data_IF_164478531004
#
_entry.id   IF_164478531004
#
_cell.length_a   1.000
_cell.length_b   1.000
_cell.length_c   1.000
_cell.angle_alpha   90.00
_cell.angle_beta   90.00
_cell.angle_gamma   90.00
#
_symmetry.space_group_name_H-M   'P 1'
#
loop_
_entity.id
_entity.type
_entity.pdbx_description
1 polymer ?
#
# COMPACT_ATOMS: atom_id res chain seq x y z
N UNK A 1 -7.48 -23.09 -10.02
CA UNK A 1 -6.72 -21.38 -9.74
C UNK A 1 -5.69 -21.15 -10.16
N UNK A 2 -5.01 -20.16 -11.12
CA UNK A 2 -3.70 -20.54 -11.02
C UNK A 2 -3.24 -19.71 -9.85
N UNK A 3 -1.86 -20.29 -8.94
CA UNK A 3 -1.14 -20.11 -8.19
C UNK A 3 -0.61 -18.96 -8.70
N UNK A 4 -0.94 -17.32 -8.11
CA UNK A 4 -0.35 -16.67 -8.24
C UNK A 4 0.78 -16.44 -7.97
N UNK A 5 1.74 -16.42 -8.61
CA UNK A 5 3.41 -16.27 -8.41
C UNK A 5 3.56 -14.77 -7.23
N UNK A 6 4.57 -15.09 -6.41
CA UNK A 6 5.42 -14.33 -5.54
C UNK A 6 5.40 -12.75 -6.80
N UNK A 7 5.34 -11.99 -5.69
CA UNK A 7 5.26 -10.17 -6.60
C UNK A 7 5.68 -9.21 -6.17
N UNK A 8 7.03 -8.84 -6.12
CA UNK A 8 6.98 -7.61 -5.41
C UNK A 8 7.88 -6.59 -6.62
N UNK A 9 7.03 -5.06 -6.45
CA UNK A 9 7.50 -4.18 -7.23
C UNK A 9 7.60 -3.13 -6.40
N UNK A 10 8.73 -1.61 -6.57
CA UNK A 10 9.14 -0.88 -6.03
C UNK A 10 8.65 0.45 -6.98
N UNK A 11 8.04 1.32 -6.89
CA UNK A 11 8.46 2.56 -7.84
C UNK A 11 8.73 3.67 -6.82
N UNK A 12 9.30 4.77 -7.38
CA UNK A 12 8.97 6.02 -6.47
C UNK A 12 8.63 6.87 -7.96
N UNK A 13 8.28 7.97 -6.84
CA UNK A 13 7.48 8.83 -7.72
C UNK A 13 7.81 9.96 -6.92
N UNK A 14 7.71 11.43 -7.78
CA UNK A 14 7.72 12.61 -7.06
C UNK A 14 6.50 13.23 -6.54
N UNK A 15 7.26 13.76 -5.40
CA UNK A 15 6.58 14.20 -4.10
C UNK A 15 4.98 14.70 -4.11
N UNK A 16 4.46 15.34 -5.33
CA UNK A 16 3.36 15.51 -5.63
C UNK A 16 2.51 14.78 -5.69
N UNK A 17 3.12 13.51 -6.58
CA UNK A 17 2.51 12.18 -6.93
C UNK A 17 2.07 11.51 -5.70
N UNK A 18 3.19 11.20 -5.02
CA UNK A 18 3.16 10.57 -3.67
C UNK A 18 2.08 11.08 -2.74
N UNK A 19 2.29 12.71 -2.79
CA UNK A 19 1.16 13.25 -1.89
C UNK A 19 -0.16 13.02 -2.02
N UNK A 20 -0.76 13.18 -3.35
CA UNK A 20 -1.83 12.86 -4.09
C UNK A 20 -2.34 11.19 -4.07
N UNK A 21 -1.35 10.46 -3.79
CA UNK A 21 -1.81 9.13 -3.28
C UNK A 21 -2.37 9.06 -1.78
N UNK A 22 -1.48 9.81 -1.11
CA UNK A 22 -2.00 9.67 0.28
C UNK A 22 -2.74 10.35 1.13
N UNK A 23 -3.55 11.16 0.29
CA UNK A 23 -4.71 11.91 0.25
C UNK A 23 -5.73 11.07 0.22
N UNK A 24 -5.60 10.38 -1.12
CA UNK A 24 -6.82 9.37 -1.43
C UNK A 24 -6.96 8.09 -0.66
N UNK A 25 -5.86 7.78 0.06
CA UNK A 25 -5.88 6.87 1.04
C UNK A 25 -6.24 7.35 2.45
N UNK A 26 -5.80 8.48 2.92
CA UNK A 26 -6.15 8.41 4.28
C UNK A 26 -7.87 9.21 4.16
N UNK A 27 -8.34 9.68 2.71
CA UNK A 27 -9.86 9.99 2.60
C UNK A 27 -10.41 8.13 2.66
N UNK A 28 -9.89 7.18 2.36
CA UNK A 28 -10.59 5.95 2.07
C UNK A 28 -10.78 5.52 4.02
N UNK A 29 -9.21 5.42 4.55
CA UNK A 29 -9.42 5.31 5.79
C UNK A 29 -10.36 5.87 6.89
N UNK A 30 -10.70 7.70 6.66
CA UNK A 30 -11.38 8.17 7.23
C UNK A 30 -13.02 7.99 7.07
N UNK A 31 -13.36 7.46 5.84
CA UNK A 31 -14.81 7.01 5.53
C UNK A 31 -14.80 5.38 5.48
N UNK A 32 -13.75 4.59 6.17
CA UNK A 32 -14.11 3.03 5.69
C UNK A 32 -14.46 2.22 4.67
N UNK A 33 -14.03 3.29 3.46
CA UNK A 33 -14.05 2.30 2.05
C UNK A 33 -12.99 2.18 1.93
N UNK A 34 -13.37 0.74 0.89
CA UNK A 34 -12.32 -0.03 -0.20
C UNK A 34 -11.29 1.11 -0.88
N UNK A 35 -10.03 1.16 -0.56
CA UNK A 35 -8.84 1.73 -1.78
C UNK A 35 -8.33 1.39 -2.80
N UNK A 36 -8.75 2.01 -3.90
CA UNK A 36 -7.93 1.19 -5.40
C UNK A 36 -6.81 1.67 -5.81
N UNK A 37 -5.59 1.51 -5.78
CA UNK A 37 -4.33 2.10 -6.58
C UNK A 37 -3.79 1.45 -7.36
N UNK A 38 -3.21 2.23 -8.85
CA UNK A 38 -1.98 1.63 -9.68
C UNK A 38 -0.65 1.71 -8.55
N UNK A 39 -0.19 0.49 -9.08
CA UNK A 39 1.33 0.77 -8.43
C UNK A 39 2.28 -0.24 -9.32
N UNK A 40 3.07 0.43 -10.62
CA UNK A 40 3.51 -0.14 -12.27
C UNK A 40 2.56 -0.64 -12.55
N UNK A 41 1.74 -0.66 -13.36
CA UNK A 41 0.75 -1.00 -14.12
C UNK A 41 -0.34 -2.31 -13.64
N UNK A 42 -0.15 -2.24 -12.04
CA UNK A 42 -0.79 -3.14 -12.03
C UNK A 42 -1.76 -2.25 -10.91
N UNK A 43 -3.17 -3.21 -10.80
CA UNK A 43 -4.24 -2.55 -9.97
C UNK A 43 -4.72 -3.23 -8.89
N UNK A 44 -4.15 -2.39 -7.63
CA UNK A 44 -4.29 -2.93 -6.42
C UNK A 44 -5.25 -2.53 -5.71
N UNK A 45 -6.20 -3.30 -5.11
CA UNK A 45 -7.52 -3.80 -4.73
C UNK A 45 -7.42 -4.01 -2.82
N UNK A 46 -7.24 -2.72 -2.00
CA UNK A 46 -7.18 -2.64 -0.91
C UNK A 46 -8.82 -2.74 -0.26
N UNK A 47 -8.58 -3.45 0.54
CA UNK A 47 -10.54 -4.02 1.34
C UNK A 47 -10.22 -2.91 2.64
N UNK A 48 -11.60 -2.28 2.82
CA UNK A 48 -11.76 -1.27 3.89
C UNK A 48 -11.05 -1.50 5.68
N UNK A 49 -11.05 -2.88 5.55
CA UNK A 49 -10.11 -3.72 6.89
C UNK A 49 -9.43 -4.19 6.82
N UNK A 50 -8.55 -3.33 5.99
CA UNK A 50 -6.87 -3.81 5.74
C UNK A 50 -6.48 -3.38 7.28
N UNK A 51 -5.35 -4.03 7.60
CA UNK A 51 -4.67 -3.37 8.93
C UNK A 51 -3.44 -2.73 8.09
N UNK A 52 -3.37 -0.81 8.97
CA UNK A 52 -2.86 -0.02 8.60
C UNK A 52 -1.51 -0.02 9.59
N UNK A 53 -0.38 -0.39 9.43
CA UNK A 53 0.93 -0.06 10.55
C UNK A 53 1.91 0.60 9.90
N UNK A 54 2.15 1.35 10.60
CA UNK A 54 3.65 2.36 10.69
C UNK A 54 5.08 1.63 11.44
N UNK A 55 5.66 1.77 9.99
CA UNK A 55 7.15 0.44 10.45
C UNK A 55 7.91 1.42 10.94
N UNK A 56 8.99 1.52 11.67
CA UNK A 56 9.83 2.20 11.51
C UNK A 56 11.25 1.27 11.75
N UNK A 57 12.41 1.22 10.97
CA UNK A 57 13.70 0.42 10.94
C UNK A 57 14.77 1.78 11.30
N UNK A 58 15.71 1.26 11.80
CA UNK A 58 17.11 2.54 11.62
C UNK A 58 18.14 1.24 12.01
N UNK A 59 19.31 1.37 10.94
CA UNK A 59 20.41 0.70 10.76
C UNK A 59 21.16 1.35 11.01
N UNK A 60 23.13 1.10 11.27
CA UNK A 60 24.10 2.03 10.85
C UNK A 60 24.21 3.03 10.27
N UNK A 61 23.42 2.88 8.51
CA UNK A 61 23.66 3.69 7.67
C UNK A 61 22.70 3.77 6.61
N UNK A 62 21.20 3.59 7.77
CA UNK A 62 19.95 4.07 6.83
C UNK A 62 18.82 4.14 7.92
N UNK A 63 17.98 4.86 7.90
CA UNK A 63 16.86 4.98 8.42
C UNK A 63 15.53 4.83 7.37
N UNK A 64 14.64 3.90 7.89
CA UNK A 64 13.48 3.75 6.57
C UNK A 64 12.11 3.68 7.92
N UNK A 65 11.27 4.76 7.11
CA UNK A 65 9.69 4.36 7.43
C UNK A 65 8.73 4.27 6.63
N UNK A 66 8.07 2.89 7.09
CA UNK A 66 6.82 2.86 5.73
C UNK A 66 5.37 2.77 6.48
N UNK A 67 4.73 3.14 5.54
CA UNK A 67 2.95 3.45 5.73
C UNK A 67 2.85 2.10 4.70
N UNK A 68 2.31 0.52 5.68
CA UNK A 68 2.05 -0.38 5.48
C UNK A 68 0.34 -0.80 5.59
N UNK A 69 -0.65 -1.53 4.65
CA UNK A 69 -1.13 -1.91 4.37
C UNK A 69 -1.19 -3.09 4.16
N UNK A 70 -1.77 -4.12 5.47
CA UNK A 70 -1.90 -5.61 5.02
C UNK A 70 -3.14 -6.22 5.32
N UNK A 71 -3.68 -7.17 4.68
CA UNK A 71 -4.39 -7.91 4.33
C UNK A 71 -4.33 -9.04 4.55
N UNK A 72 -5.28 -10.26 4.18
CA UNK A 72 -5.72 -11.70 3.91
C UNK A 72 -6.32 -11.39 2.51
N UNK A 73 -5.81 -12.06 1.32
CA UNK A 73 -6.60 -12.53 0.24
C UNK A 73 -7.65 -13.47 0.66
N UNK A 74 -9.32 -13.74 0.56
CA UNK A 74 -10.19 -14.19 0.31
C UNK A 74 -9.89 -15.42 -1.47
N UNK A 75 -9.23 -16.08 -1.05
CA UNK A 75 -9.54 -17.18 -2.51
C UNK A 75 -10.63 -17.13 -2.86
N UNK A 76 -10.91 -16.16 -3.97
CA UNK A 76 -12.21 -16.65 -4.87
C UNK A 76 -12.10 -17.47 -4.97
#
# INVERSE_FOLDING_TARGET
MPVRKDYEVKRAYSPRATAQKLRRLADAIEKRKPFRIQVAGECVHVPADAAMIVEHERKPDSEELEFELKWKRVNG
#
